data_IF_837571518386
#
_entry.id   IF_837571518386
#
_cell.length_a   1.000
_cell.length_b   1.000
_cell.length_c   1.000
_cell.angle_alpha   90.00
_cell.angle_beta   90.00
_cell.angle_gamma   90.00
#
_symmetry.space_group_name_H-M   'P 1'
#
loop_
_entity.id
_entity.type
_entity.pdbx_description
1 polymer ?
#
# COMPACT_ATOMS: atom_id res chain seq x y z
N UNK A 1 -0.68 10.99 -13.54
CA UNK A 1 -1.32 9.87 -12.98
C UNK A 1 -1.40 8.76 -12.37
N UNK A 2 -1.09 8.70 -11.02
CA UNK A 2 0.14 7.75 -10.54
C UNK A 2 -0.58 6.28 -10.65
N UNK A 3 -0.02 5.57 -11.07
CA UNK A 3 -0.55 3.84 -11.56
C UNK A 3 -0.32 3.04 -10.37
N UNK A 4 0.13 3.03 -9.29
CA UNK A 4 0.45 2.31 -7.53
C UNK A 4 0.19 3.11 -6.77
N UNK A 5 -0.18 2.33 -6.00
CA UNK A 5 0.01 2.76 -4.20
C UNK A 5 1.27 2.95 -3.75
N UNK A 6 1.43 4.24 -3.91
CA UNK A 6 2.60 4.42 -2.95
C UNK A 6 2.30 3.97 -0.90
N UNK A 7 2.78 3.42 -0.37
CA UNK A 7 2.22 2.86 1.22
C UNK A 7 3.13 4.19 2.09
N UNK A 8 4.15 4.38 1.46
CA UNK A 8 5.29 5.02 2.65
C UNK A 8 5.09 6.54 1.53
N UNK A 9 5.68 7.66 2.21
CA UNK A 9 5.80 8.74 2.04
C UNK A 9 7.25 9.57 2.58
N UNK A 10 8.34 10.17 1.91
CA UNK A 10 9.52 10.25 2.35
C UNK A 10 9.55 11.81 1.91
N UNK A 11 10.44 12.97 2.26
CA UNK A 11 11.33 13.42 2.85
C UNK A 11 10.34 14.01 4.01
N UNK A 12 9.70 13.26 5.20
CA UNK A 12 8.46 14.23 6.33
C UNK A 12 9.57 14.99 7.44
N UNK A 13 10.17 16.30 7.02
CA UNK A 13 10.65 16.94 8.12
C UNK A 13 9.85 17.69 8.98
N UNK A 14 9.96 17.90 10.34
CA UNK A 14 9.55 18.28 11.03
C UNK A 14 9.82 20.25 11.24
N UNK A 15 11.42 20.45 10.74
CA UNK A 15 11.21 22.08 10.51
C UNK A 15 10.76 22.59 9.42
N UNK A 16 10.31 21.67 7.90
CA UNK A 16 9.87 22.27 6.94
C UNK A 16 8.10 22.28 7.14
N UNK A 17 7.49 21.06 7.37
CA UNK A 17 6.42 21.36 7.76
C UNK A 17 5.41 20.41 8.99
N UNK A 18 5.49 20.55 9.68
CA UNK A 18 5.09 20.03 11.14
C UNK A 18 3.41 19.87 11.43
N UNK A 19 2.53 20.93 10.66
CA UNK A 19 1.40 20.66 10.16
C UNK A 19 0.86 19.46 8.89
N UNK A 20 1.65 19.52 8.50
CA UNK A 20 1.38 18.00 7.20
C UNK A 20 2.06 16.85 7.89
N UNK A 21 2.94 16.53 8.73
CA UNK A 21 3.47 15.55 9.33
C UNK A 21 1.75 15.50 10.35
N UNK A 22 1.64 16.16 11.18
CA UNK A 22 0.60 16.11 12.19
C UNK A 22 -1.06 16.04 11.77
N UNK A 23 -1.44 16.66 10.89
CA UNK A 23 -2.56 16.09 9.63
C UNK A 23 -2.70 14.96 9.26
N UNK A 24 -1.28 14.51 9.06
CA UNK A 24 -1.16 13.04 8.17
C UNK A 24 -1.32 11.77 9.60
N UNK A 25 -0.43 12.47 10.67
CA UNK A 25 -0.53 11.44 11.82
C UNK A 25 -1.79 10.68 12.30
N UNK A 26 -2.71 12.30 12.39
CA UNK A 26 -4.04 12.37 13.26
C UNK A 26 -5.16 11.36 11.96
N UNK A 27 -4.85 11.95 10.38
CA UNK A 27 -5.70 11.19 9.34
C UNK A 27 -5.33 9.20 9.21
N UNK A 28 -3.77 8.87 9.72
CA UNK A 28 -3.66 7.74 10.07
C UNK A 28 -4.45 6.88 11.02
N UNK A 29 -4.31 7.84 12.05
CA UNK A 29 -5.19 7.38 13.40
C UNK A 29 -6.42 7.41 13.81
N UNK A 30 -6.69 7.93 13.02
CA UNK A 30 -8.40 8.43 12.92
C UNK A 30 -8.89 7.20 11.88
N UNK A 31 -8.17 6.90 10.79
CA UNK A 31 -8.63 5.53 9.81
C UNK A 31 -8.67 4.70 10.84
N UNK A 32 -7.42 4.42 11.72
CA UNK A 32 -7.26 2.95 12.18
C UNK A 32 -8.46 2.78 12.99
N UNK A 33 -8.69 3.90 14.12
CA UNK A 33 -9.46 3.88 15.19
C UNK A 33 -10.89 4.30 15.07
N UNK A 34 -11.27 4.96 14.43
CA UNK A 34 -12.11 6.15 14.59
C UNK A 34 -13.62 5.28 13.40
N UNK A 35 -12.68 4.88 12.38
CA UNK A 35 -13.47 4.69 10.94
C UNK A 35 -14.47 3.35 11.18
N UNK A 36 -16.13 3.17 11.18
CA UNK A 36 -16.79 2.76 10.46
C UNK A 36 -16.16 1.95 9.36
N UNK A 37 -16.41 0.32 9.52
CA UNK A 37 -15.37 0.04 8.43
C UNK A 37 -15.30 0.44 7.19
N UNK A 38 -14.72 0.60 6.55
CA UNK A 38 -14.66 0.96 5.21
C UNK A 38 -13.17 -0.51 4.65
N UNK A 39 -14.45 -1.55 4.58
CA UNK A 39 -13.89 -2.80 4.23
C UNK A 39 -12.28 -2.69 2.83
N UNK A 40 -11.07 -3.08 2.93
CA UNK A 40 -9.90 -3.10 2.52
C UNK A 40 -10.59 -3.97 0.99
N UNK A 41 -10.86 -3.19 -0.10
CA UNK A 41 -11.18 -4.82 -1.12
C UNK A 41 -10.67 -5.65 -1.26
N UNK A 42 -10.08 -6.59 -1.14
CA UNK A 42 -9.52 -7.65 -0.97
C UNK A 42 -8.96 -8.52 -2.23
N UNK A 43 -9.83 -7.62 -2.82
CA UNK A 43 -9.34 -8.26 -4.41
C UNK A 43 -8.09 -7.47 -5.07
N UNK A 44 -8.65 -6.13 -4.95
CA UNK A 44 -7.55 -5.30 -5.13
C UNK A 44 -6.19 -5.36 -4.40
N UNK A 45 -6.41 -5.18 -2.82
CA UNK A 45 -4.95 -5.79 -1.80
C UNK A 45 -4.22 -6.69 -2.85
N UNK A 46 -4.88 -8.15 -2.80
CA UNK A 46 -4.12 -9.25 -3.76
C UNK A 46 -3.71 -9.07 -4.47
N UNK A 47 -4.09 -8.47 -5.75
CA UNK A 47 -3.28 -7.92 -6.71
C UNK A 47 -2.34 -7.23 -7.22
N UNK A 48 -1.87 -6.50 -5.28
CA UNK A 48 -0.37 -5.99 -5.43
C UNK A 48 0.41 -6.73 -5.52
N UNK A 49 1.74 -6.33 -6.27
CA UNK A 49 2.48 -7.57 -6.57
C UNK A 49 3.23 -7.82 -5.65
N UNK A 50 3.56 -7.19 -4.39
CA UNK A 50 3.97 -7.89 -3.33
C UNK A 50 3.38 -8.65 -2.55
N UNK A 51 1.92 -8.62 -2.32
CA UNK A 51 1.28 -9.71 -1.45
C UNK A 51 1.39 -10.96 -3.07
N UNK A 52 1.18 -10.69 -4.06
CA UNK A 52 1.04 -12.04 -4.86
C UNK A 52 2.33 -12.63 -4.52
N UNK A 53 3.65 -12.40 -5.11
CA UNK A 53 4.56 -12.42 -4.70
C UNK A 53 4.97 -13.70 -3.58
N UNK A 54 4.14 -12.54 -2.58
CA UNK A 54 4.52 -13.42 -1.20
C UNK A 54 3.84 -14.65 -0.98
N UNK A 55 2.53 -14.46 -1.40
CA UNK A 55 1.27 -15.66 -1.63
C UNK A 55 1.94 -16.37 -2.66
N UNK A 56 2.80 -16.25 -4.12
CA UNK A 56 3.48 -17.42 -4.88
C UNK A 56 4.45 -18.14 -3.96
N UNK A 57 5.43 -17.60 -3.23
CA UNK A 57 6.17 -18.24 -2.21
C UNK A 57 5.94 -18.43 -1.00
N UNK A 58 5.04 -18.46 -0.55
CA UNK A 58 4.29 -19.10 0.62
C UNK A 58 3.50 -20.66 -0.20
N UNK A 59 3.22 -20.71 -1.33
CA UNK A 59 2.06 -21.73 -2.05
C UNK A 59 3.21 -22.54 -2.97
N UNK A 60 4.43 -22.49 -3.13
CA UNK A 60 5.58 -22.98 -3.59
C UNK A 60 5.23 -22.81 -5.06
N UNK A 61 4.79 -21.85 -5.90
CA UNK A 61 4.12 -21.90 -7.21
C UNK A 61 4.48 -20.81 -7.62
N UNK A 62 5.88 -19.99 -7.33
CA UNK A 62 7.09 -18.90 -7.75
C UNK A 62 7.41 -19.52 -8.97
N UNK A 63 7.39 -18.43 -9.97
CA UNK A 63 8.75 -18.48 -11.14
C UNK A 63 9.52 -17.20 -11.11
N UNK A 64 10.14 -16.99 -10.43
CA UNK A 64 11.59 -15.73 -10.59
C UNK A 64 11.29 -15.27 -11.21
N UNK A 65 11.72 -15.64 -12.58
CA UNK A 65 12.16 -15.54 -13.96
C UNK A 65 10.81 -14.68 -14.66
N UNK A 66 9.77 -15.20 -14.46
CA UNK A 66 8.26 -15.05 -15.34
C UNK A 66 7.64 -14.10 -14.12
N UNK A 67 7.88 -13.73 -12.85
CA UNK A 67 6.59 -12.76 -12.63
C UNK A 67 6.93 -11.75 -12.49
N UNK A 68 5.20 -11.14 -12.87
CA UNK A 68 4.85 -10.07 -13.32
C UNK A 68 4.58 -8.85 -12.53
N UNK A 69 5.22 -7.94 -11.91
CA UNK A 69 5.17 -6.95 -11.21
C UNK A 69 4.19 -5.84 -11.77
N UNK A 70 3.81 -5.56 -13.00
CA UNK A 70 1.96 -4.80 -12.85
C UNK A 70 0.65 -5.09 -12.38
N UNK A 71 0.52 -4.03 -12.02
CA UNK A 71 -0.67 -4.11 -10.78
C UNK A 71 -1.98 -4.66 -11.92
N UNK A 72 -1.92 -3.68 -12.79
CA UNK A 72 -3.04 -3.66 -13.87
C UNK A 72 -2.22 -3.68 -15.59
N UNK A 73 -3.31 -4.58 -16.12
CA UNK A 73 -2.97 -4.99 -17.62
C UNK A 73 -4.22 -3.53 -18.46
N UNK A 74 -3.05 -2.96 -19.17
CA UNK A 74 -4.17 -1.70 -19.89
C UNK A 74 -4.80 -2.69 -20.73
#
# INVERSE_FOLDING_TARGET
>A
MYSHPDFTANKMLQEFDFGGIGCWHERMYNRQHFRRHWKMNLDTYRKVPHVKYHNMVQNGTLDPDNFNCTVFKE
#
